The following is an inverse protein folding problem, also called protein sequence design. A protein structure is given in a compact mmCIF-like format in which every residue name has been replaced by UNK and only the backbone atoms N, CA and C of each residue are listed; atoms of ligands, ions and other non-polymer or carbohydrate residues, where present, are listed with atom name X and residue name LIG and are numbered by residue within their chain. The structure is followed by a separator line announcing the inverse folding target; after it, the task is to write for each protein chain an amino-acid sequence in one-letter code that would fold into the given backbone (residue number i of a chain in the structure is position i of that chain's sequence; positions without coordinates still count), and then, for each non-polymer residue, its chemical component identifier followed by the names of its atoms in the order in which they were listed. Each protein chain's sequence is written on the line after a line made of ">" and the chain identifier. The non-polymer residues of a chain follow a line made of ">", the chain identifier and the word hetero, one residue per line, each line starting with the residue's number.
data_IF_233616361476
#
_entry.id   IF_233616361476
#
_cell.length_a   1.000
_cell.length_b   1.000
_cell.length_c   1.000
_cell.angle_alpha   90.00
_cell.angle_beta   90.00
_cell.angle_gamma   90.00
#
_symmetry.space_group_name_H-M   'P 1'
#
loop_
_entity.id
_entity.type
_entity.pdbx_description
1 polymer ?
#
# COMPACT_ATOMS: atom_id res chain seq x y z
N UNK A 1 3.40 22.99 1.10
CA UNK A 1 4.62 22.97 2.88
C UNK A 1 5.50 23.00 2.25
N UNK A 2 5.99 22.04 2.11
CA UNK A 2 7.88 21.62 1.73
C UNK A 2 8.16 22.97 1.16
N UNK A 3 7.86 23.19 -0.49
CA UNK A 3 8.48 24.04 -0.83
C UNK A 3 8.35 25.40 -0.64
N UNK A 4 7.61 26.24 0.65
CA UNK A 4 7.23 27.51 1.02
C UNK A 4 8.04 27.37 2.16
N UNK A 5 8.50 25.95 2.96
CA UNK A 5 9.21 26.03 4.37
C UNK A 5 10.56 26.03 4.08
N UNK A 6 10.56 24.88 3.47
CA UNK A 6 12.36 24.88 3.28
C UNK A 6 12.56 23.57 2.11
N UNK A 7 13.01 23.70 0.50
CA UNK A 7 13.01 22.88 -0.21
C UNK A 7 13.98 22.16 0.01
N UNK A 8 14.67 21.94 0.92
CA UNK A 8 15.88 20.79 1.19
C UNK A 8 15.79 19.59 1.94
N UNK A 9 14.33 19.71 2.21
CA UNK A 9 13.62 18.55 3.06
C UNK A 9 13.41 17.53 1.91
N UNK A 10 13.63 16.31 2.26
CA UNK A 10 13.77 14.95 1.63
C UNK A 10 12.25 14.49 2.19
N UNK A 11 11.46 14.38 0.91
CA UNK A 11 10.35 13.92 1.03
C UNK A 11 10.15 12.49 0.40
N UNK A 12 8.91 11.56 1.15
CA UNK A 12 9.09 10.27 0.56
C UNK A 12 7.40 10.16 0.31
N UNK A 13 6.89 9.86 -0.45
CA UNK A 13 5.70 8.99 -0.39
C UNK A 13 5.13 7.99 -0.61
N UNK A 14 4.68 6.95 -0.21
CA UNK A 14 4.68 5.81 0.15
C UNK A 14 3.71 5.43 -0.61
N UNK A 15 3.70 5.47 -1.82
CA UNK A 15 2.41 4.77 -2.79
C UNK A 15 2.30 3.38 -2.71
N UNK A 16 1.17 2.07 -3.32
CA UNK A 16 0.74 0.74 -3.43
C UNK A 16 0.86 0.49 -4.39
N UNK A 17 0.65 -0.88 -4.34
CA UNK A 17 0.39 -1.59 -5.41
C UNK A 17 -1.32 -1.45 -6.08
N UNK A 18 -2.15 -1.39 -5.04
CA UNK A 18 -3.29 -0.94 -5.51
C UNK A 18 -3.48 -0.01 -6.70
N UNK A 19 -2.65 0.76 -6.94
CA UNK A 19 -2.44 1.70 -8.21
C UNK A 19 -2.94 1.01 -9.22
N UNK A 20 -2.07 -0.41 -9.62
CA UNK A 20 -2.23 -1.27 -10.78
C UNK A 20 -3.70 -1.43 -10.82
N UNK A 21 -4.13 -1.66 -9.70
CA UNK A 21 -5.69 -1.93 -9.67
C UNK A 21 -6.00 -3.65 -10.64
N UNK A 22 -6.41 -3.43 -11.72
CA UNK A 22 -6.91 -3.92 -13.01
C UNK A 22 -4.99 -4.34 -13.82
N UNK A 23 -4.43 -4.86 -13.91
CA UNK A 23 -3.13 -5.32 -13.71
C UNK A 23 -3.35 -5.42 -15.21
N UNK A 24 -2.12 -4.66 -15.97
CA UNK A 24 -2.00 -4.10 -17.45
C UNK A 24 -1.06 -5.09 -18.02
N UNK A 25 0.26 -5.52 -17.11
CA UNK A 25 1.25 -6.23 -17.61
C UNK A 25 1.47 -7.29 -16.25
N UNK A 26 2.37 -8.31 -16.48
CA UNK A 26 2.79 -9.48 -15.42
C UNK A 26 4.39 -10.03 -15.95
N UNK A 27 5.48 -9.73 -15.38
CA UNK A 27 5.36 -8.97 -13.64
C UNK A 27 5.04 -7.54 -13.94
N UNK A 28 4.74 -6.97 -12.68
CA UNK A 28 4.61 -5.32 -12.90
C UNK A 28 5.71 -4.62 -12.52
N UNK A 29 5.92 -3.24 -13.26
CA UNK A 29 7.25 -2.38 -13.26
C UNK A 29 7.20 -1.18 -12.94
N UNK A 30 7.60 -0.30 -13.13
CA UNK A 30 7.30 1.42 -12.88
C UNK A 30 7.19 2.26 -14.02
N UNK A 31 7.16 1.18 -15.13
CA UNK A 31 6.49 1.51 -16.36
C UNK A 31 5.05 1.20 -17.01
N UNK A 32 4.72 0.06 -16.10
CA UNK A 32 3.79 -0.50 -15.99
C UNK A 32 2.75 0.34 -15.66
N UNK A 33 1.59 0.50 -17.10
CA UNK A 33 -0.06 1.68 -16.77
C UNK A 33 -0.55 1.22 -15.30
N UNK A 34 -0.71 2.23 -14.87
CA UNK A 34 -1.52 1.85 -13.38
C UNK A 34 -3.05 2.40 -13.49
N UNK A 35 -4.13 1.52 -13.15
CA UNK A 35 -5.71 1.11 -13.43
C UNK A 35 -6.14 0.57 -11.86
N UNK A 36 -5.92 1.97 -10.98
CA UNK A 36 -6.57 1.77 -9.78
C UNK A 36 -8.34 1.26 -9.83
N UNK A 37 -9.17 0.04 -8.99
CA UNK A 37 -9.76 -0.29 -9.26
C UNK A 37 -10.74 0.33 -7.48
N UNK A 38 -10.28 1.17 -6.79
CA UNK A 38 -11.13 1.60 -5.37
C UNK A 38 -10.67 2.82 -5.02
N UNK A 39 -11.56 3.70 -4.16
CA UNK A 39 -10.94 5.22 -3.63
C UNK A 39 -9.71 5.30 -3.55
N UNK A 40 -9.05 4.56 -2.53
CA UNK A 40 -8.07 4.47 -2.01
C UNK A 40 -6.72 4.65 -3.07
N UNK A 41 -6.70 3.65 -3.81
CA UNK A 41 -6.31 3.20 -5.11
C UNK A 41 -5.75 4.27 -5.69
N UNK A 42 -6.58 5.89 -6.19
CA UNK A 42 -7.21 6.59 -6.75
C UNK A 42 -6.34 8.01 -6.36
N UNK A 43 -6.66 8.17 -4.88
CA UNK A 43 -6.11 8.76 -4.13
C UNK A 43 -4.43 8.72 -3.76
N UNK A 44 -4.24 7.72 -3.97
CA UNK A 44 -2.47 7.26 -3.79
C UNK A 44 -2.02 7.17 -5.21
N UNK A 45 -2.62 7.20 -6.27
CA UNK A 45 -1.82 7.68 -7.59
C UNK A 45 -2.00 8.93 -7.86
N UNK A 46 -2.97 10.06 -7.46
CA UNK A 46 -2.93 11.68 -7.17
C UNK A 46 -1.80 11.72 -6.79
N UNK A 47 -1.60 11.37 -5.55
CA UNK A 47 -0.28 11.71 -4.53
C UNK A 47 0.97 11.24 -5.05
N UNK A 48 1.12 10.48 -6.03
CA UNK A 48 2.34 9.66 -6.84
C UNK A 48 2.78 10.04 -7.95
N UNK A 49 1.72 10.47 -8.69
CA UNK A 49 1.77 11.94 -9.80
C UNK A 49 2.25 12.87 -9.43
N UNK A 50 1.72 13.65 -8.12
CA UNK A 50 1.93 14.76 -7.34
C UNK A 50 2.96 15.49 -6.98
N UNK A 51 3.64 14.11 -6.34
CA UNK A 51 5.38 13.69 -5.92
C UNK A 51 6.30 13.96 -7.25
N UNK A 52 5.64 13.43 -8.54
CA UNK A 52 6.87 13.44 -9.39
C UNK A 52 6.64 14.68 -10.15
N UNK A 53 5.48 15.35 -10.03
CA UNK A 53 5.57 16.25 -10.50
C UNK A 53 5.89 17.65 -9.95
N UNK A 54 6.01 17.47 -8.31
CA UNK A 54 6.77 18.94 -7.82
C UNK A 54 7.78 18.73 -8.10
N UNK A 55 8.73 17.42 -7.97
CA UNK A 55 10.46 16.66 -8.27
C UNK A 55 10.62 17.73 -9.30
N UNK A 56 9.64 17.52 -10.55
CA UNK A 56 10.28 17.77 -11.88
C UNK A 56 10.04 19.24 -12.00
N UNK A 57 8.85 19.92 -11.53
CA UNK A 57 8.38 21.36 -11.49
C UNK A 57 9.32 22.03 -10.70
N UNK A 58 9.53 21.63 -9.38
CA UNK A 58 10.51 22.92 -8.20
C UNK A 58 11.77 22.25 -7.51
N UNK A 59 12.40 21.06 -8.70
CA UNK A 59 13.58 20.44 -7.89
C UNK A 59 13.77 19.56 -6.29
N UNK A 60 12.12 19.58 -5.73
CA UNK A 60 12.14 18.93 -4.99
C UNK A 60 12.30 17.99 -4.84
N UNK A 61 13.48 17.38 -3.77
CA UNK A 61 13.91 15.65 -3.18
C UNK A 61 12.57 14.89 -2.71
N UNK A 62 11.72 14.60 -3.78
CA UNK A 62 10.52 13.64 -3.72
C UNK A 62 10.65 11.97 -4.36
N UNK A 63 10.87 11.07 -3.35
CA UNK A 63 10.97 9.92 -3.81
C UNK A 63 9.30 8.89 -3.29
N UNK A 64 9.07 8.38 -4.49
CA UNK A 64 7.84 7.03 -4.61
C UNK A 64 8.18 5.97 -4.47
N UNK A 65 7.79 5.24 -3.53
CA UNK A 65 7.96 3.62 -3.50
C UNK A 65 6.61 2.96 -3.48
N UNK A 66 6.93 2.39 -4.23
CA UNK A 66 5.03 1.21 -5.03
C UNK A 66 5.67 0.24 -3.87
N UNK A 67 4.70 0.46 -2.59
CA UNK A 67 4.78 -0.81 -1.51
C UNK A 67 3.56 -1.54 -2.01
N UNK A 68 4.03 -2.93 -1.68
CA UNK A 68 3.32 -4.41 -1.82
C UNK A 68 2.69 -4.76 -0.90
N UNK A 69 1.99 -5.76 -0.36
CA UNK A 69 1.27 -6.38 0.79
C UNK A 69 3.27 -6.50 1.53
N UNK A 70 2.91 -6.85 2.86
CA UNK A 70 3.98 -6.63 3.55
C UNK A 70 3.11 -6.61 5.31
N UNK A 71 4.20 -7.17 6.12
CA UNK A 71 3.67 -7.82 6.90
C UNK A 71 3.96 -7.61 7.95
N UNK A 72 3.83 -7.55 9.67
CA UNK A 72 4.83 -7.12 10.60
C UNK A 72 4.04 -7.43 11.84
N UNK A 73 4.65 -7.65 13.14
CA UNK A 73 4.21 -8.13 14.22
C UNK A 73 3.11 -6.96 15.04
N UNK A 74 2.88 -5.77 14.25
CA UNK A 74 2.17 -4.63 14.59
C UNK A 74 1.15 -4.36 13.48
N UNK A 75 0.74 -5.47 12.46
CA UNK A 75 -0.21 -5.57 11.91
C UNK A 75 -1.58 -5.55 12.58
N UNK A 76 -2.29 -4.77 12.16
CA UNK A 76 -3.79 -5.19 12.68
C UNK A 76 -4.64 -6.39 12.30
N UNK A 77 -5.64 -6.87 13.42
CA UNK A 77 -6.23 -7.83 13.03
C UNK A 77 -7.81 -7.93 12.33
N UNK A 78 -8.06 -6.83 11.46
CA UNK A 78 -8.80 -6.81 10.43
C UNK A 78 -8.05 -7.14 9.23
N UNK A 79 -6.72 -7.25 8.82
CA UNK A 79 -6.05 -7.99 7.56
C UNK A 79 -5.76 -9.31 7.88
N UNK A 80 -5.81 -10.18 6.72
CA UNK A 80 -6.10 -11.48 7.06
C UNK A 80 -4.96 -12.51 7.17
N UNK A 81 -3.97 -11.83 7.49
CA UNK A 81 -2.51 -12.53 8.03
C UNK A 81 -2.61 -12.28 9.38
N UNK A 82 -2.49 -11.12 10.32
CA UNK A 82 -2.83 -11.34 11.47
C UNK A 82 -4.10 -12.00 11.77
N UNK A 83 -5.23 -11.44 10.98
CA UNK A 83 -6.69 -12.73 11.48
C UNK A 83 -6.25 -14.05 11.31
N UNK A 84 -5.46 -14.72 10.64
CA UNK A 84 -5.32 -16.24 10.73
C UNK A 84 -4.16 -16.47 12.43
N UNK A 85 -3.20 -15.72 12.00
CA UNK A 85 -2.15 -16.31 13.26
C UNK A 85 -2.69 -16.01 14.75
N UNK A 86 -4.12 -14.56 14.96
CA UNK A 86 -4.40 -14.83 15.99
C UNK A 86 -5.36 -15.93 16.26
N UNK A 87 -6.38 -16.02 15.79
CA UNK A 87 -7.10 -16.94 15.28
C UNK A 87 -6.66 -18.21 15.92
N UNK A 88 -5.64 -18.30 14.97
CA UNK A 88 -4.55 -20.16 15.21
C UNK A 88 -4.28 -20.02 16.33
N UNK A 89 -3.74 -19.05 17.58
CA UNK A 89 -3.19 -19.19 18.80
C UNK A 89 -4.34 -19.08 19.64
N UNK A 90 -5.22 -18.73 19.24
CA UNK A 90 -6.86 -19.11 20.42
C UNK A 90 -7.46 -20.50 20.31
N UNK A 91 -7.50 -21.21 19.16
CA UNK A 91 -7.94 -22.37 18.66
C UNK A 91 -6.58 -23.20 19.72
N UNK A 92 -5.67 -23.18 19.57
CA UNK A 92 -4.56 -23.84 20.27
C UNK A 92 -4.61 -23.46 21.44
N UNK A 93 -5.11 -22.93 22.25
CA UNK A 93 -5.53 -22.52 23.86
C UNK A 93 -6.67 -22.64 24.21
N UNK A 94 -7.64 -22.74 23.05
CA UNK A 94 -8.66 -23.50 23.26
C UNK A 94 -9.94 -22.31 23.69
N UNK A 95 -9.43 -21.10 23.63
CA UNK A 95 -10.30 -19.99 23.46
C UNK A 95 -11.39 -19.72 21.98
N UNK A 96 -11.14 -20.57 21.04
CA UNK A 96 -12.24 -20.51 19.99
C UNK A 96 -11.72 -21.68 18.85
N UNK A 97 -12.89 -21.55 18.33
CA UNK A 97 -13.65 -23.17 17.89
C UNK A 97 -13.09 -23.04 16.46
N UNK A 98 -13.35 -21.86 16.05
CA UNK A 98 -13.03 -22.36 14.27
C UNK A 98 -12.35 -20.87 14.12
N UNK A 99 -12.18 -20.33 12.67
CA UNK A 99 -11.50 -19.48 12.12
C UNK A 99 -13.15 -19.53 10.49
N UNK A 100 -13.23 -17.83 10.55
CA UNK A 100 -14.14 -18.30 9.77
C UNK A 100 -13.46 -17.06 8.70
N UNK A 101 -12.90 -17.22 7.63
CA UNK A 101 -12.48 -16.55 6.26
C UNK A 101 -13.64 -15.81 4.98
N UNK A 102 -13.21 -15.02 4.23
CA UNK A 102 -14.01 -14.74 3.21
C UNK A 102 -13.67 -15.75 1.86
N UNK A 103 -13.46 -15.29 1.46
CA UNK A 103 -13.27 -15.82 -0.38
C UNK A 103 -11.67 -16.76 0.09
N UNK A 104 -11.90 -18.08 -0.39
CA UNK A 104 -10.48 -18.83 -0.34
C UNK A 104 -10.03 -18.80 -1.62
N UNK A 105 -10.63 -18.48 -2.63
CA UNK A 105 -10.26 -18.63 -3.57
C UNK A 105 -9.79 -17.45 -4.56
N UNK A 106 -9.67 -16.63 -3.62
CA UNK A 106 -8.91 -15.35 -4.19
C UNK A 106 -7.14 -15.17 -4.39
#
# INVERSE_FOLDING_TARGET
>A
AIRAVDPAIRFYQASTSEMFGKVQAVPQSESTPFYPRSPYGIAKLFAHWSTINYRESYSIFGAAGILFNHESLLRGKEFVTRKITDAMARIALGTQDALELGNLDA
#
